data_IF_071193807349
#
_entry.id   IF_071193807349
#
_cell.length_a   1.000
_cell.length_b   1.000
_cell.length_c   1.000
_cell.angle_alpha   90.00
_cell.angle_beta   90.00
_cell.angle_gamma   90.00
#
_symmetry.space_group_name_H-M   'P 1'
#
loop_
_entity.id
_entity.type
_entity.pdbx_description
1 polymer ?
#
# COMPACT_ATOMS: atom_id res chain seq x y z
N UNK A 1 16.33 -13.66 -4.36
CA UNK A 1 14.90 -13.30 -4.00
C UNK A 1 15.32 -12.31 -3.17
N UNK A 2 13.61 -12.28 -3.08
CA UNK A 2 14.05 -10.12 -2.41
C UNK A 2 13.86 -10.27 -1.29
N UNK A 3 13.16 -11.41 -0.35
CA UNK A 3 12.88 -11.16 1.01
C UNK A 3 13.55 -12.70 2.02
N UNK A 4 13.58 -13.65 1.20
CA UNK A 4 14.01 -15.08 1.43
C UNK A 4 13.37 -15.76 2.83
N UNK A 5 12.21 -15.34 3.02
CA UNK A 5 11.63 -16.10 4.01
C UNK A 5 11.18 -17.27 3.05
N UNK A 6 11.34 -18.88 3.73
CA UNK A 6 11.32 -19.75 2.78
C UNK A 6 9.74 -20.41 3.50
N UNK A 7 9.09 -20.16 4.40
CA UNK A 7 7.66 -20.22 4.21
C UNK A 7 6.80 -19.57 3.22
N UNK A 8 7.20 -18.27 3.48
CA UNK A 8 6.32 -16.90 1.62
C UNK A 8 6.15 -17.89 1.02
N UNK A 9 7.09 -18.86 0.54
CA UNK A 9 7.19 -19.68 -1.13
C UNK A 9 6.01 -20.44 -1.77
N UNK A 10 5.38 -20.97 -0.21
CA UNK A 10 4.14 -21.54 -0.51
C UNK A 10 3.16 -20.47 -0.53
N UNK A 11 3.28 -19.44 0.05
CA UNK A 11 1.69 -18.59 0.17
C UNK A 11 1.22 -18.53 -1.57
N UNK A 12 -0.14 -19.14 -1.46
CA UNK A 12 -0.69 -19.02 -2.71
C UNK A 12 -0.95 -17.72 -3.26
N UNK A 13 -1.69 -17.64 -4.37
CA UNK A 13 -1.62 -15.53 -4.77
C UNK A 13 -3.02 -15.36 -4.17
N UNK A 14 -4.19 -16.41 -3.94
CA UNK A 14 -5.45 -16.08 -3.79
C UNK A 14 -5.80 -15.75 -2.19
N UNK A 15 -4.52 -16.68 -1.40
CA UNK A 15 -4.41 -15.92 -0.29
C UNK A 15 -4.14 -14.81 -0.04
N UNK A 16 -2.89 -13.89 -0.75
CA UNK A 16 -2.74 -12.52 -0.85
C UNK A 16 -3.95 -11.98 -1.32
N UNK A 17 -4.70 -12.26 -2.04
CA UNK A 17 -5.81 -11.72 -2.57
C UNK A 17 -7.30 -11.43 -1.59
N UNK A 18 -7.31 -12.42 -0.76
CA UNK A 18 -8.43 -12.29 0.49
C UNK A 18 -7.53 -11.42 1.24
N UNK A 19 -6.49 -11.85 1.77
CA UNK A 19 -6.19 -10.65 2.56
C UNK A 19 -6.18 -9.30 2.29
N UNK A 20 -5.52 -8.96 1.09
CA UNK A 20 -5.85 -7.55 0.20
C UNK A 20 -7.27 -7.00 0.62
N UNK A 21 -8.34 -8.22 0.34
CA UNK A 21 -9.98 -8.16 -0.25
C UNK A 21 -10.55 -7.49 1.34
N UNK A 22 -9.65 -8.12 2.26
CA UNK A 22 -10.23 -7.58 3.45
C UNK A 22 -9.80 -6.94 4.16
N UNK A 23 -8.84 -6.20 3.90
CA UNK A 23 -8.15 -4.65 4.32
C UNK A 23 -8.91 -3.67 3.36
N UNK A 24 -9.37 -3.91 2.53
CA UNK A 24 -10.44 -3.00 1.29
C UNK A 24 -11.47 -3.46 2.21
N UNK A 25 -12.21 -4.21 2.22
CA UNK A 25 -13.38 -4.44 3.41
C UNK A 25 -13.65 -3.31 3.88
N UNK A 26 -12.26 -3.26 5.40
CA UNK A 26 -12.13 -2.51 6.63
C UNK A 26 -12.26 -1.23 6.09
N UNK A 27 -11.23 -0.78 5.25
CA UNK A 27 -11.13 0.80 4.79
C UNK A 27 -12.53 1.17 4.53
N UNK A 28 -13.29 0.90 3.24
CA UNK A 28 -14.38 0.99 2.96
C UNK A 28 -15.64 0.89 3.93
N UNK A 29 -15.61 0.55 5.03
CA UNK A 29 -16.32 0.42 6.38
C UNK A 29 -16.02 1.51 7.33
N UNK A 30 -14.54 2.82 7.06
CA UNK A 30 -14.32 3.48 7.67
C UNK A 30 -14.67 4.67 7.18
N UNK A 31 -15.39 5.35 7.26
CA UNK A 31 -16.11 6.30 6.76
C UNK A 31 -15.52 7.94 7.04
N UNK A 32 -15.28 7.70 8.30
CA UNK A 32 -14.69 8.91 9.21
C UNK A 32 -12.77 8.86 9.24
N UNK A 33 -12.49 7.78 8.74
CA UNK A 33 -10.97 8.31 8.81
C UNK A 33 -10.46 8.28 7.81
N UNK A 34 -9.28 9.28 7.68
CA UNK A 34 -8.93 9.57 6.50
C UNK A 34 -7.64 8.63 6.38
N UNK A 35 -7.82 7.63 5.45
CA UNK A 35 -6.67 6.30 5.17
C UNK A 35 -6.65 6.54 3.35
N UNK A 36 -5.51 6.51 3.09
CA UNK A 36 -4.21 6.87 1.91
C UNK A 36 -3.96 5.55 1.88
N UNK A 37 -4.29 4.80 0.57
CA UNK A 37 -3.54 3.53 0.13
C UNK A 37 -2.89 4.25 -1.21
N UNK A 38 -1.65 3.91 -1.27
CA UNK A 38 -0.58 4.16 -2.08
C UNK A 38 -0.45 2.70 -2.84
N UNK A 39 -0.39 2.66 -4.17
CA UNK A 39 0.01 2.26 -4.81
C UNK A 39 1.72 1.96 -5.41
N UNK A 40 2.23 1.16 -4.84
CA UNK A 40 3.82 1.06 -5.29
C UNK A 40 4.64 0.25 -6.05
N UNK A 41 3.16 -0.66 -6.96
CA UNK A 41 4.02 -1.23 -7.59
C UNK A 41 5.04 -0.97 -8.48
N UNK A 42 5.06 0.65 -9.01
CA UNK A 42 5.93 0.83 -10.23
C UNK A 42 7.72 1.68 -9.03
N UNK A 43 7.02 1.75 -7.81
CA UNK A 43 8.14 2.22 -7.29
C UNK A 43 9.25 0.94 -6.95
N UNK A 44 10.62 2.44 -6.60
CA UNK A 44 11.74 1.42 -6.26
C UNK A 44 12.43 2.16 -4.68
N UNK A 45 11.54 2.78 -4.04
CA UNK A 45 11.34 3.63 -2.95
C UNK A 45 12.64 2.84 -2.24
N UNK A 46 13.17 1.55 -2.29
CA UNK A 46 14.55 0.97 -1.69
C UNK A 46 16.08 1.39 -2.56
N UNK A 47 15.86 1.61 -3.52
CA UNK A 47 17.14 1.80 -4.35
C UNK A 47 17.07 3.30 -5.20
N UNK A 48 15.95 4.04 -5.39
CA UNK A 48 16.02 5.06 -5.58
C UNK A 48 15.30 6.24 -4.53
N UNK A 49 16.31 7.25 -4.84
CA UNK A 49 16.35 8.23 -3.83
C UNK A 49 14.81 9.37 -4.05
N UNK A 50 14.32 8.84 -5.74
CA UNK A 50 13.47 10.13 -6.05
C UNK A 50 12.11 9.72 -5.66
N UNK A 51 11.97 8.16 -5.45
CA UNK A 51 10.66 7.02 -5.21
C UNK A 51 10.16 7.47 -3.80
N UNK A 52 11.30 7.07 -3.42
CA UNK A 52 11.65 7.27 -1.67
C UNK A 52 10.97 8.78 -0.98
N UNK A 53 11.72 9.60 -1.79
CA UNK A 53 10.93 11.25 -1.46
C UNK A 53 9.53 11.28 -1.88
N UNK A 54 9.29 11.17 -3.32
CA UNK A 54 7.88 11.06 -3.42
C UNK A 54 6.89 10.35 -2.63
N UNK A 55 7.20 8.85 -2.00
CA UNK A 55 6.54 8.46 -1.10
C UNK A 55 6.22 9.31 0.15
N UNK A 56 7.46 9.79 0.12
CA UNK A 56 7.40 10.63 1.72
C UNK A 56 6.70 11.72 1.83
N UNK A 57 6.38 12.36 0.35
CA UNK A 57 5.82 13.82 -0.33
C UNK A 57 4.05 13.26 -0.05
N UNK A 58 3.71 12.46 -0.63
CA UNK A 58 2.65 11.69 -0.27
C UNK A 58 1.97 11.25 0.54
N UNK A 59 2.55 11.37 1.98
CA UNK A 59 2.43 10.52 3.29
C UNK A 59 2.37 11.57 4.34
N UNK A 60 3.29 12.62 3.95
CA UNK A 60 3.47 14.19 4.70
C UNK A 60 2.99 15.32 4.43
N UNK A 61 3.23 15.61 3.10
CA UNK A 61 2.53 16.44 2.31
C UNK A 61 1.14 16.81 1.62
N UNK A 62 0.45 15.29 1.62
CA UNK A 62 -0.63 15.04 1.03
C UNK A 62 -2.00 15.18 2.10
N UNK A 63 -3.03 16.07 1.19
CA UNK A 63 -4.03 17.10 1.82
C UNK A 63 -4.96 15.95 1.53
N UNK A 64 -5.50 14.80 2.13
CA UNK A 64 -6.74 14.17 1.69
C UNK A 64 -7.75 14.17 2.88
N UNK A 65 -8.54 13.57 1.97
CA UNK A 65 -9.84 13.89 2.91
C UNK A 65 -10.65 12.75 3.70
N UNK A 66 -11.80 12.89 4.93
CA UNK A 66 -12.23 11.37 5.20
C UNK A 66 -12.57 10.37 4.12
N UNK A 67 -12.55 8.88 4.74
CA UNK A 67 -12.45 7.96 3.72
C UNK A 67 -11.52 7.68 2.93
N UNK A 68 -11.84 6.86 1.73
CA UNK A 68 -10.05 6.32 1.44
C UNK A 68 -9.92 6.85 0.37
N UNK A 69 -9.10 7.04 0.00
CA UNK A 69 -7.75 8.07 -1.33
C UNK A 69 -6.69 7.45 -1.67
N UNK A 70 -6.95 6.79 -2.92
CA UNK A 70 -6.41 5.89 -3.36
C UNK A 70 -5.27 7.15 -4.25
N UNK A 71 -3.98 6.86 -4.58
CA UNK A 71 -2.84 6.85 -5.31
C UNK A 71 -2.07 6.11 -5.54
N UNK A 72 -1.88 5.99 -6.96
CA UNK A 72 -0.76 5.92 -7.59
C UNK A 72 0.38 6.30 -8.13
N UNK A 73 1.58 5.63 -7.31
CA UNK A 73 3.22 6.33 -7.22
C UNK A 73 3.53 5.44 -8.28
#
# INVERSE_FOLDING_TARGET
ELRGRSYEKNIRPDYLKEVQDGYFGFFKSQTELKIVVLDTTHMDFVNKESDFQQLKNAIFDGKYSPGMNMLNL
#
